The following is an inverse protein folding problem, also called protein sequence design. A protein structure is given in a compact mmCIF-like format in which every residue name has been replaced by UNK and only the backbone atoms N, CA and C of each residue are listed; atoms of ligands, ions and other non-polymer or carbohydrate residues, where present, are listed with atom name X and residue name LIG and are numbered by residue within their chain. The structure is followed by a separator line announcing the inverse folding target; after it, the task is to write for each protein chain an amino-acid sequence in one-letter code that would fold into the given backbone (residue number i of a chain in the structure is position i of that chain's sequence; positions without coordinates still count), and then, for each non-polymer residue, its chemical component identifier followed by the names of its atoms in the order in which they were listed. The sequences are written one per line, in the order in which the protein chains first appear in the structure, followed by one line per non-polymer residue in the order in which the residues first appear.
data_IF_013985881759
#
_entry.id   IF_013985881759
#
_cell.length_a   1.000
_cell.length_b   1.000
_cell.length_c   1.000
_cell.angle_alpha   90.00
_cell.angle_beta   90.00
_cell.angle_gamma   90.00
#
_symmetry.space_group_name_H-M   'P 1'
#
loop_
_entity.id
_entity.type
_entity.pdbx_description
1 polymer ?
#
# COMPACT_ATOMS: atom_id res chain seq x y z
N UNK A 1 17.18 12.75 5.23
CA UNK A 1 16.49 12.35 4.21
C UNK A 1 15.61 11.19 4.60
N UNK A 2 14.48 11.69 4.14
CA UNK A 2 12.96 11.53 4.72
C UNK A 2 12.41 9.61 3.69
N UNK A 3 12.97 9.05 3.76
CA UNK A 3 12.35 7.62 3.42
C UNK A 3 10.71 7.72 3.60
N UNK A 4 9.97 7.12 2.92
CA UNK A 4 8.44 6.89 2.82
C UNK A 4 8.17 5.42 2.72
N UNK A 5 7.36 4.73 3.99
CA UNK A 5 7.19 3.75 3.84
C UNK A 5 5.95 3.29 3.86
N UNK A 6 5.36 2.61 2.39
CA UNK A 6 4.26 2.37 1.76
C UNK A 6 4.22 0.98 2.86
N UNK A 7 3.05 0.72 3.49
CA UNK A 7 2.86 -0.54 4.05
C UNK A 7 1.31 -1.37 3.10
N UNK A 8 1.34 -1.97 2.75
CA UNK A 8 0.17 -2.62 2.15
C UNK A 8 -0.25 -3.91 2.47
N UNK A 9 -1.49 -3.75 3.04
CA UNK A 9 -2.09 -5.21 3.64
C UNK A 9 -3.23 -5.45 2.76
N UNK A 10 -3.13 -6.74 2.84
CA UNK A 10 -3.67 -7.62 1.41
C UNK A 10 -3.89 -8.69 1.97
N UNK A 11 -5.15 -9.50 1.70
CA UNK A 11 -5.22 -10.75 1.60
C UNK A 11 -4.77 -11.79 1.16
N UNK A 12 -3.77 -12.60 1.16
CA UNK A 12 -3.05 -13.51 0.16
C UNK A 12 -4.11 -14.77 0.88
N UNK A 13 -5.30 -15.11 0.21
CA UNK A 13 -6.20 -16.15 0.12
C UNK A 13 -6.04 -17.14 -0.99
N UNK A 14 -5.12 -18.14 -1.06
CA UNK A 14 -5.38 -19.04 -2.11
C UNK A 14 -6.37 -20.03 -2.44
N UNK A 15 -7.30 -20.00 -2.19
CA UNK A 15 -9.10 -20.21 -1.78
C UNK A 15 -9.91 -19.46 -2.75
N UNK A 16 -9.46 -18.04 -2.58
CA UNK A 16 -10.40 -16.64 -3.03
C UNK A 16 -9.69 -15.51 -2.96
N UNK A 17 -8.93 -15.81 -3.61
CA UNK A 17 -7.82 -14.42 -4.28
C UNK A 17 -8.91 -13.22 -4.59
N UNK A 18 -8.31 -12.76 -3.69
CA UNK A 18 -9.27 -11.24 -3.45
C UNK A 18 -8.93 -10.17 -4.37
N UNK A 19 -10.30 -9.91 -5.97
CA UNK A 19 -9.72 -9.27 -6.84
C UNK A 19 -9.51 -8.02 -6.74
N UNK A 20 -9.87 -7.60 -5.67
CA UNK A 20 -9.14 -5.73 -5.09
C UNK A 20 -7.91 -5.88 -4.91
N UNK A 21 -7.02 -6.83 -3.91
CA UNK A 21 -6.18 -7.14 -3.81
C UNK A 21 -4.89 -7.00 -4.60
N UNK A 22 -5.26 -8.21 -5.58
CA UNK A 22 -4.71 -7.96 -6.99
C UNK A 22 -4.53 -7.02 -7.67
N UNK A 23 -5.76 -6.10 -8.07
CA UNK A 23 -5.34 -5.21 -8.76
C UNK A 23 -4.57 -3.95 -7.84
N UNK A 24 -4.68 -4.02 -6.81
CA UNK A 24 -3.87 -3.18 -5.90
C UNK A 24 -2.49 -3.46 -5.74
N UNK A 25 -2.25 -4.86 -6.34
CA UNK A 25 -0.58 -4.61 -6.32
C UNK A 25 0.07 -4.52 -7.46
N UNK A 26 -0.67 -4.55 -8.52
CA UNK A 26 -0.62 -4.05 -10.04
C UNK A 26 -0.86 -2.73 -10.48
N UNK A 27 -1.25 -1.78 -9.58
CA UNK A 27 -1.63 -0.56 -8.98
C UNK A 27 0.02 0.53 -8.67
N UNK A 28 0.31 -0.55 -7.76
CA UNK A 28 1.56 0.07 -6.65
C UNK A 28 2.39 -0.77 -7.61
N UNK A 29 2.58 -1.32 -8.76
CA UNK A 29 3.98 -1.67 -9.20
C UNK A 29 4.08 -0.58 -10.79
N UNK A 30 2.93 -0.56 -11.43
CA UNK A 30 2.92 0.63 -12.20
C UNK A 30 3.20 1.96 -11.46
N UNK A 31 2.66 2.78 -9.99
CA UNK A 31 2.95 3.63 -9.60
C UNK A 31 4.72 3.75 -9.48
N UNK A 32 4.81 2.83 -9.13
CA UNK A 32 6.63 2.61 -8.71
C UNK A 32 7.35 3.22 -10.28
N UNK A 33 7.02 2.43 -11.12
CA UNK A 33 7.22 2.35 -12.57
C UNK A 33 7.70 4.32 -12.87
N UNK A 34 6.20 4.64 -12.64
CA UNK A 34 6.02 6.15 -12.58
C UNK A 34 6.99 6.93 -11.76
N UNK A 35 7.36 6.97 -10.64
CA UNK A 35 8.00 7.38 -9.87
C UNK A 35 9.63 7.21 -9.90
N UNK A 36 10.09 6.23 -10.52
CA UNK A 36 11.14 5.89 -11.04
C UNK A 36 12.59 6.64 -10.36
N UNK A 37 12.52 7.99 -10.25
CA UNK A 37 13.62 9.13 -9.67
C UNK A 37 13.86 9.08 -8.18
N UNK A 38 12.71 8.69 -7.82
CA UNK A 38 12.31 8.61 -6.49
C UNK A 38 12.67 6.85 -5.35
N UNK A 39 12.51 5.92 -6.35
CA UNK A 39 12.57 4.75 -5.79
C UNK A 39 13.08 4.23 -4.52
N UNK A 40 14.55 5.08 -4.67
CA UNK A 40 15.43 4.49 -3.42
C UNK A 40 15.34 5.18 -2.36
N UNK A 41 13.83 6.37 -2.36
CA UNK A 41 13.32 7.11 -1.21
C UNK A 41 11.82 6.19 -0.88
N UNK A 42 11.59 5.14 -1.26
CA UNK A 42 10.40 4.46 -1.26
C UNK A 42 10.62 3.20 -0.90
N UNK A 43 10.06 2.60 0.94
CA UNK A 43 10.34 1.23 0.99
C UNK A 43 8.85 0.58 0.72
N UNK A 44 8.45 -0.44 -0.07
CA UNK A 44 7.34 -0.66 0.21
C UNK A 44 7.08 -2.23 0.68
N UNK A 45 6.14 -2.35 1.78
CA UNK A 45 6.00 -3.47 2.61
C UNK A 45 4.78 -4.14 2.25
N UNK A 46 4.87 -5.18 1.95
CA UNK A 46 3.58 -6.42 1.67
C UNK A 46 3.10 -7.30 3.32
N UNK A 47 1.86 -6.98 3.84
CA UNK A 47 1.70 -8.13 4.79
C UNK A 47 0.45 -8.46 4.62
N UNK A 48 0.15 -10.06 5.04
CA UNK A 48 -0.96 -10.70 4.86
C UNK A 48 -1.31 -9.59 5.83
N UNK A 49 -2.97 -9.94 5.76
CA UNK A 49 -4.54 -8.15 6.53
C UNK A 49 -5.09 -9.49 7.47
N UNK A 50 -4.68 -10.51 7.36
CA UNK A 50 -5.25 -11.66 8.10
C UNK A 50 -4.49 -12.94 9.26
N UNK A 51 -3.16 -12.53 9.22
CA UNK A 51 -1.69 -12.47 9.79
C UNK A 51 -2.31 -11.96 11.38
N UNK A 52 -2.15 -12.67 12.56
CA UNK A 52 -2.15 -12.35 13.95
C UNK A 52 -1.33 -10.61 14.04
N UNK A 53 -0.46 -11.04 13.76
CA UNK A 53 0.59 -9.52 14.02
C UNK A 53 -0.09 -8.35 13.55
N UNK A 54 -1.04 -8.21 12.05
CA UNK A 54 -1.38 -7.27 11.79
C UNK A 54 -3.19 -6.87 12.42
N UNK A 55 -3.76 -7.94 12.59
CA UNK A 55 -4.81 -8.42 13.80
C UNK A 55 -5.00 -7.54 15.21
N UNK A 56 -3.62 -7.60 15.78
CA UNK A 56 -3.38 -7.81 16.92
C UNK A 56 -3.20 -5.76 16.92
N UNK A 57 -2.23 -5.81 15.37
CA UNK A 57 -1.86 -3.96 15.47
C UNK A 57 -2.98 -3.24 15.15
N UNK A 58 -3.46 -3.75 14.15
CA UNK A 58 -4.96 -2.58 13.43
C UNK A 58 -6.20 -3.18 13.41
N UNK A 59 -6.47 -4.29 14.00
CA UNK A 59 -7.85 -4.91 14.46
C UNK A 59 -8.68 -5.03 13.14
N UNK A 60 -9.48 -5.84 12.96
CA UNK A 60 -10.16 -6.57 11.46
C UNK A 60 -10.10 -5.60 10.83
N UNK A 61 -9.17 -5.37 10.05
CA UNK A 61 -9.51 -4.12 8.66
C UNK A 61 -9.91 -5.02 7.44
N UNK A 62 -10.67 -4.21 6.33
CA UNK A 62 -11.07 -4.83 5.11
C UNK A 62 -9.94 -4.13 4.45
N UNK A 63 -9.44 -5.40 3.91
CA UNK A 63 -8.21 -5.30 2.26
C UNK A 63 -8.90 -5.11 1.29
N UNK A 64 -8.29 -4.85 0.06
CA UNK A 64 -6.87 -3.61 0.72
C UNK A 64 -6.86 -2.43 1.58
N UNK A 65 -5.36 -2.55 2.20
CA UNK A 65 -5.46 -1.51 2.95
C UNK A 65 -3.86 -0.48 2.53
N UNK A 66 -3.44 0.40 2.49
CA UNK A 66 -2.41 1.24 2.73
C UNK A 66 -1.84 2.11 3.27
N UNK A 67 -1.23 1.88 4.17
CA UNK A 67 -0.34 2.62 5.11
C UNK A 67 0.55 3.85 3.98
N UNK A 68 0.57 5.28 4.47
CA UNK A 68 1.95 5.66 4.13
C UNK A 68 2.35 6.46 5.27
N UNK A 69 3.67 6.19 5.43
CA UNK A 69 4.41 6.37 7.02
C UNK A 69 3.93 6.36 7.99
N UNK A 70 2.64 5.12 8.30
CA UNK A 70 2.13 4.58 9.18
C UNK A 70 0.67 5.45 9.20
N UNK A 71 0.23 6.02 8.16
CA UNK A 71 -1.03 6.80 8.08
C UNK A 71 -2.04 6.41 7.25
N UNK A 72 -2.93 5.68 7.56
CA UNK A 72 -3.83 5.18 6.60
C UNK A 72 -4.15 5.73 5.40
N UNK A 73 -3.79 5.51 4.45
CA UNK A 73 -4.49 5.97 3.02
C UNK A 73 -5.55 5.87 2.49
N UNK A 74 -5.88 4.47 2.39
CA UNK A 74 -6.92 3.82 1.78
C UNK A 74 -7.42 2.65 2.45
N UNK A 75 -8.69 2.24 2.54
CA UNK A 75 -8.87 0.73 3.03
C UNK A 75 -10.64 0.31 2.35
N UNK A 76 -10.33 -0.98 2.15
CA UNK A 76 -11.54 -1.68 1.16
C UNK A 76 -11.51 -1.62 -0.41
N UNK A 77 -10.55 -0.42 -0.71
CA UNK A 77 -10.91 -0.29 -2.33
C UNK A 77 -9.65 -0.22 -2.96
N UNK A 78 -9.79 -0.34 -4.45
CA UNK A 78 -8.35 0.17 -5.03
C UNK A 78 -8.22 1.42 -5.37
N UNK A 79 -6.14 1.60 -4.76
CA UNK A 79 -6.42 2.70 -4.57
C UNK A 79 -5.87 3.37 -6.00
N UNK A 80 -6.58 4.98 -6.71
CA UNK A 80 -6.23 5.36 -7.64
C UNK A 80 -5.15 6.07 -7.83
N UNK A 81 -3.89 5.15 -8.80
CA UNK A 81 -2.38 5.53 -9.05
C UNK A 81 -2.24 7.11 -9.40
N UNK A 82 -2.90 7.93 -9.90
CA UNK A 82 -2.83 9.46 -9.94
C UNK A 82 -3.02 9.79 -8.31
N UNK A 83 -3.75 9.48 -7.51
CA UNK A 83 -3.76 10.17 -6.03
C UNK A 83 -2.67 9.53 -5.53
N UNK A 84 -2.39 8.02 -5.66
CA UNK A 84 -1.43 7.87 -4.73
C UNK A 84 0.18 8.49 -4.96
N UNK A 85 -0.08 8.41 -6.44
CA UNK A 85 0.97 9.44 -6.37
C UNK A 85 1.52 10.82 -6.03
N UNK A 86 0.54 11.45 -6.52
CA UNK A 86 0.18 12.79 -5.80
C UNK A 86 0.94 12.74 -4.38
N UNK A 87 -0.11 11.89 -3.84
CA UNK A 87 0.26 11.84 -2.31
C UNK A 87 1.59 12.05 -2.26
N UNK A 88 2.46 10.58 -2.63
CA UNK A 88 3.67 10.63 -2.58
C UNK A 88 4.67 11.65 -2.48
N UNK A 89 4.18 12.61 -3.89
CA UNK A 89 5.03 13.40 -4.32
C UNK A 89 5.48 14.67 -3.55
N UNK A 90 4.33 14.80 -3.01
CA UNK A 90 3.94 15.67 -2.16
C UNK A 90 4.46 15.77 -0.66
N UNK A 91 4.73 14.41 -0.36
CA UNK A 91 5.71 13.88 0.79
C UNK A 91 7.32 14.14 0.58
N UNK A 92 7.09 13.80 -0.60
CA UNK A 92 8.84 13.98 -0.95
C UNK A 92 9.23 15.22 -1.72
N UNK A 93 8.57 16.42 -1.58
CA UNK A 93 8.83 17.85 -2.00
C UNK A 93 8.78 18.68 -0.67
N UNK A 94 8.59 18.29 0.69
CA UNK A 94 8.15 18.74 1.63
C UNK A 94 9.53 18.87 2.90
#
# INVERSE_FOLDING_TARGET
MDEIVIQILIKEDPENSCAKCCKTKQVIERMMDTVTIFKDKIEIIYKDATSNEVIEKYGNLEPPIIFINGIMFTQGHVPIIKKLGKKILEMLNE
#
